data_IF_955499019666
#
_entry.id   IF_955499019666
#
_cell.length_a   1.000
_cell.length_b   1.000
_cell.length_c   1.000
_cell.angle_alpha   90.00
_cell.angle_beta   90.00
_cell.angle_gamma   90.00
#
_symmetry.space_group_name_H-M   'P 1'
#
loop_
_entity.id
_entity.type
_entity.pdbx_description
1 polymer ?
#
# COMPACT_ATOMS: atom_id res chain seq x y z
N UNK A 1 -20.39 -7.12 -1.90
CA UNK A 1 -20.19 -6.78 -1.05
C UNK A 1 -21.30 -7.45 -0.18
N UNK A 2 -20.16 -7.43 0.77
CA UNK A 2 -21.13 -8.32 2.59
C UNK A 2 -21.40 -6.97 3.43
N UNK A 3 -22.23 -7.11 4.08
CA UNK A 3 -22.71 -6.37 5.40
C UNK A 3 -22.22 -7.09 6.44
N UNK A 4 -21.42 -6.03 7.11
CA UNK A 4 -20.67 -6.18 8.63
C UNK A 4 -21.03 -4.99 9.37
N UNK A 5 -21.64 -5.44 10.47
CA UNK A 5 -21.78 -5.03 11.82
C UNK A 5 -20.83 -4.73 13.01
N UNK A 6 -20.41 -3.76 13.42
CA UNK A 6 -19.48 -4.02 14.42
C UNK A 6 -19.76 -3.02 15.73
N UNK A 7 -18.90 -2.96 16.82
CA UNK A 7 -19.43 -2.04 17.93
C UNK A 7 -17.43 -1.62 18.01
N UNK A 8 -17.58 -0.41 18.05
CA UNK A 8 -16.34 0.49 18.14
C UNK A 8 -16.56 1.31 19.38
N UNK A 9 -15.17 1.85 20.09
CA UNK A 9 -15.10 2.77 20.74
C UNK A 9 -15.95 4.30 20.42
N UNK A 10 -16.48 5.14 21.03
CA UNK A 10 -16.95 6.36 20.65
C UNK A 10 -15.88 6.87 20.33
N UNK A 11 -14.62 7.42 20.90
CA UNK A 11 -13.26 8.32 20.39
C UNK A 11 -13.02 7.89 19.09
N UNK A 12 -13.23 6.88 18.54
CA UNK A 12 -12.61 5.57 17.10
C UNK A 12 -13.96 6.52 16.31
N UNK A 13 -15.29 6.46 16.55
CA UNK A 13 -15.90 7.04 15.56
C UNK A 13 -15.86 8.29 15.02
N UNK A 14 -15.35 9.37 16.14
CA UNK A 14 -14.99 10.75 16.31
C UNK A 14 -14.14 10.64 15.75
N UNK A 15 -12.47 10.26 15.52
CA UNK A 15 -11.74 10.44 15.04
C UNK A 15 -11.86 9.95 13.57
N UNK A 16 -12.43 8.62 13.29
CA UNK A 16 -12.92 8.40 12.01
C UNK A 16 -13.69 9.48 11.26
N UNK A 17 -14.10 9.95 12.05
CA UNK A 17 -15.45 11.52 11.44
C UNK A 17 -14.25 12.51 11.01
N UNK A 18 -13.26 13.09 11.80
CA UNK A 18 -13.14 14.16 11.91
C UNK A 18 -11.66 13.73 10.73
N UNK A 19 -11.29 12.37 10.47
CA UNK A 19 -10.35 12.27 9.11
C UNK A 19 -10.68 11.97 7.80
N UNK A 20 -12.13 11.36 7.85
CA UNK A 20 -13.62 11.47 6.62
C UNK A 20 -13.73 13.29 6.62
N UNK A 21 -14.14 14.09 7.34
CA UNK A 21 -14.36 15.61 6.68
C UNK A 21 -12.64 16.15 5.87
N UNK A 22 -11.57 15.48 7.02
CA UNK A 22 -10.29 16.34 6.46
C UNK A 22 -10.04 15.80 4.85
N UNK A 23 -10.02 14.13 4.74
CA UNK A 23 -9.97 13.72 3.71
C UNK A 23 -11.32 14.13 2.47
N UNK A 24 -11.93 14.33 2.79
CA UNK A 24 -13.45 14.31 1.80
C UNK A 24 -13.92 12.97 1.34
N UNK A 25 -13.84 11.82 2.31
CA UNK A 25 -14.28 10.76 1.94
C UNK A 25 -15.59 10.22 3.05
N UNK A 26 -16.06 9.20 3.04
CA UNK A 26 -17.08 8.69 3.72
C UNK A 26 -16.36 7.78 5.06
N UNK A 27 -16.88 8.38 6.19
CA UNK A 27 -16.26 7.00 7.27
C UNK A 27 -16.15 5.54 7.24
N UNK A 28 -16.94 4.63 6.22
CA UNK A 28 -17.03 3.71 5.46
C UNK A 28 -16.21 3.07 4.65
N UNK A 29 -15.78 4.57 3.99
CA UNK A 29 -14.70 4.04 2.89
C UNK A 29 -13.47 4.14 3.52
N UNK A 30 -12.77 5.03 4.95
CA UNK A 30 -11.48 4.86 5.48
C UNK A 30 -12.09 3.44 6.29
N UNK A 31 -12.71 2.86 7.17
CA UNK A 31 -13.03 1.58 7.48
C UNK A 31 -12.46 0.73 6.70
N UNK A 32 -13.05 0.89 5.25
CA UNK A 32 -12.44 -0.59 4.20
C UNK A 32 -11.09 -0.07 3.79
N UNK A 33 -10.57 1.12 3.61
CA UNK A 33 -9.18 1.68 3.47
C UNK A 33 -8.17 0.92 4.50
N UNK A 34 -9.04 0.96 5.72
CA UNK A 34 -7.59 0.82 7.00
C UNK A 34 -7.65 -0.88 7.12
N UNK A 35 -9.14 -1.44 6.72
CA UNK A 35 -8.99 -2.98 7.01
C UNK A 35 -8.33 -3.40 5.82
N UNK A 36 -8.52 -3.13 4.61
CA UNK A 36 -7.44 -3.36 3.80
C UNK A 36 -5.99 -3.39 3.49
N UNK A 37 -5.19 -2.18 3.76
CA UNK A 37 -4.05 -1.77 4.44
C UNK A 37 -3.70 -2.98 5.76
N UNK A 38 -4.60 -2.85 6.30
CA UNK A 38 -4.19 -3.99 7.53
C UNK A 38 -3.91 -5.64 7.34
N UNK A 39 -5.11 -6.27 6.46
CA UNK A 39 -4.99 -7.77 6.23
C UNK A 39 -4.59 -8.00 5.13
N UNK A 40 -4.25 -6.89 4.02
CA UNK A 40 -3.52 -7.05 2.72
C UNK A 40 -2.49 -8.27 2.74
N UNK A 41 -2.33 -9.42 2.92
CA UNK A 41 -1.16 -9.82 2.50
C UNK A 41 -0.13 -9.35 1.24
N UNK A 42 1.03 -9.15 1.66
CA UNK A 42 1.91 -8.76 0.47
C UNK A 42 1.43 -8.99 -0.23
N UNK A 43 1.53 -8.73 -1.52
CA UNK A 43 0.49 -9.07 -2.95
C UNK A 43 1.28 -10.00 -3.50
N UNK A 44 0.93 -11.58 -2.81
CA UNK A 44 1.44 -13.14 -3.62
C UNK A 44 1.48 -12.92 -4.78
N UNK A 45 0.70 -11.99 -5.96
CA UNK A 45 0.56 -12.12 -6.88
C UNK A 45 1.66 -12.36 -7.94
N UNK A 46 2.65 -12.19 -7.52
CA UNK A 46 4.35 -12.48 -7.58
C UNK A 46 5.44 -11.64 -6.88
N UNK A 47 6.48 -11.80 -6.54
CA UNK A 47 7.58 -11.48 -5.91
C UNK A 47 7.57 -10.51 -6.70
N UNK A 48 7.64 -8.43 -6.09
CA UNK A 48 7.99 -7.57 -7.31
C UNK A 48 9.59 -7.86 -7.90
N UNK A 49 10.36 -8.49 -6.94
CA UNK A 49 11.89 -8.64 -6.89
C UNK A 49 11.91 -10.46 -8.07
N UNK A 50 10.46 -11.19 -8.30
CA UNK A 50 10.68 -11.84 -9.11
C UNK A 50 10.79 -11.40 -10.55
N UNK A 51 9.83 -10.38 -10.31
CA UNK A 51 9.37 -9.76 -11.96
C UNK A 51 10.20 -9.00 -12.17
N UNK A 52 11.58 -8.56 -11.49
CA UNK A 52 12.94 -7.66 -11.82
C UNK A 52 13.64 -8.89 -12.24
N UNK A 53 13.32 -9.82 -12.36
CA UNK A 53 14.59 -11.31 -12.78
C UNK A 53 14.49 -11.06 -13.99
N UNK A 54 15.32 -10.44 -15.12
CA UNK A 54 15.32 -11.06 -16.65
C UNK A 54 14.39 -9.89 -17.12
N UNK A 55 14.13 -8.99 -15.91
CA UNK A 55 13.32 -7.35 -16.57
C UNK A 55 13.52 -6.90 -17.97
N UNK A 56 15.14 -6.85 -17.60
CA UNK A 56 16.38 -6.38 -18.67
C UNK A 56 17.34 -6.78 -19.14
N UNK A 57 17.43 -7.27 -20.35
CA UNK A 57 18.45 -7.52 -21.03
C UNK A 57 19.52 -6.76 -21.36
N UNK A 58 20.43 -6.48 -20.78
CA UNK A 58 21.47 -5.40 -20.60
C UNK A 58 22.88 -5.56 -20.74
N UNK A 59 23.72 -5.93 -21.73
CA UNK A 59 25.26 -6.12 -21.46
C UNK A 59 25.89 -5.55 -20.10
N UNK A 60 26.60 -6.34 -19.51
CA UNK A 60 27.16 -5.96 -17.99
C UNK A 60 28.37 -4.71 -18.39
N UNK A 61 28.03 -3.77 -17.61
CA UNK A 61 28.65 -2.42 -18.08
C UNK A 61 29.86 -2.27 -16.66
N UNK A 62 30.61 -1.56 -16.49
CA UNK A 62 31.97 -1.33 -15.61
C UNK A 62 30.91 -0.30 -14.77
N UNK A 63 30.58 -0.67 -13.29
CA UNK A 63 30.17 -0.32 -12.02
C UNK A 63 31.35 0.65 -12.12
N UNK A 64 32.41 0.98 -12.12
CA UNK A 64 33.61 1.59 -11.92
C UNK A 64 33.74 2.44 -12.64
N UNK A 65 33.74 2.66 -14.00
CA UNK A 65 32.99 4.05 -14.67
C UNK A 65 32.04 4.73 -14.62
N UNK A 66 30.66 3.70 -14.15
CA UNK A 66 29.23 4.85 -13.96
C UNK A 66 29.74 6.05 -12.52
N UNK A 67 30.88 5.13 -11.55
CA UNK A 67 30.73 5.51 -9.96
C UNK A 67 31.77 6.51 -9.99
N UNK A 68 32.96 6.06 -10.39
CA UNK A 68 34.18 7.32 -10.62
C UNK A 68 34.36 7.94 -11.71
N UNK A 69 33.79 7.39 -12.50
CA UNK A 69 33.95 8.08 -14.04
C UNK A 69 35.24 7.42 -14.59
N UNK A 70 35.28 8.08 -15.84
CA UNK A 70 37.13 7.69 -16.57
C UNK A 70 38.00 8.09 -15.74
#
# INVERSE_FOLDING_TARGET
>A
MKRLQIYIQEELDEALGLEASRTGTSKAALIRRFVAERLQPPSLTRDPLEALIGAYEEEPGSIDEVVYGP
#
